data_IF_199143385797
#
_entry.id   IF_199143385797
#
_cell.length_a   1.000
_cell.length_b   1.000
_cell.length_c   1.000
_cell.angle_alpha   90.00
_cell.angle_beta   90.00
_cell.angle_gamma   90.00
#
_symmetry.space_group_name_H-M   'P 1'
#
loop_
_entity.id
_entity.type
_entity.pdbx_description
1 polymer ?
#
# COMPACT_ATOMS: atom_id res chain seq x y z
N UNK A 1 -21.67 -6.23 -10.37
CA UNK A 1 -20.52 -6.49 -10.95
C UNK A 1 -19.82 -5.48 -9.32
N UNK A 2 -18.14 -6.30 -8.87
CA UNK A 2 -17.86 -5.50 -7.34
C UNK A 2 -16.15 -5.02 -7.84
N UNK A 3 -16.02 -4.13 -7.46
CA UNK A 3 -14.56 -4.15 -7.05
C UNK A 3 -13.83 -4.64 -6.24
N UNK A 4 -13.21 -5.59 -6.20
CA UNK A 4 -12.39 -6.16 -4.65
C UNK A 4 -11.37 -6.39 -4.44
N UNK A 5 -10.46 -5.65 -5.91
CA UNK A 5 -9.03 -5.82 -5.46
C UNK A 5 -8.86 -4.42 -6.53
N UNK A 6 -7.31 -3.74 -5.72
CA UNK A 6 -6.89 -2.99 -6.38
C UNK A 6 -5.32 -2.86 -6.19
N UNK A 7 -4.85 -2.26 -6.35
CA UNK A 7 -3.20 -2.16 -6.71
C UNK A 7 -1.71 -1.26 -6.06
N UNK A 8 -0.96 -1.36 -6.08
CA UNK A 8 -0.27 -0.38 -5.83
C UNK A 8 1.34 -1.07 -6.10
N UNK A 9 2.07 -0.23 -6.91
CA UNK A 9 3.23 -0.63 -7.48
C UNK A 9 4.19 -0.47 -6.73
N UNK A 10 5.21 -1.56 -6.10
CA UNK A 10 6.35 -1.73 -5.15
C UNK A 10 7.60 -2.27 -5.69
N UNK A 11 8.75 -1.71 -5.14
CA UNK A 11 9.89 -1.86 -5.43
C UNK A 11 10.52 -3.03 -5.13
N UNK A 12 10.31 -3.27 -3.74
CA UNK A 12 10.54 -4.78 -3.19
C UNK A 12 9.41 -5.39 -2.46
N UNK A 13 8.49 -6.23 -2.82
CA UNK A 13 7.43 -6.58 -2.06
C UNK A 13 7.65 -7.10 -0.63
N UNK A 14 8.91 -7.43 -0.22
CA UNK A 14 8.94 -7.95 1.42
C UNK A 14 9.09 -6.61 2.32
N UNK A 15 10.13 -5.72 1.81
CA UNK A 15 9.83 -4.53 2.40
C UNK A 15 8.34 -3.75 2.35
N UNK A 16 7.50 -3.95 1.22
CA UNK A 16 6.32 -3.38 1.47
C UNK A 16 5.39 -4.13 2.34
N UNK A 17 5.28 -5.41 2.14
CA UNK A 17 4.68 -6.53 3.20
C UNK A 17 5.02 -5.58 4.52
N UNK A 18 5.93 -5.44 4.86
CA UNK A 18 6.55 -4.80 6.43
C UNK A 18 5.85 -3.71 6.99
N UNK A 19 5.88 -2.59 5.54
CA UNK A 19 5.61 -1.12 5.79
C UNK A 19 3.87 -1.39 6.26
N UNK A 20 3.70 -2.21 5.15
CA UNK A 20 1.93 -2.36 5.07
C UNK A 20 1.55 -2.79 6.47
N UNK A 21 1.77 -3.72 6.89
CA UNK A 21 1.49 -4.73 7.90
C UNK A 21 2.05 -3.80 9.55
N UNK A 22 3.11 -3.70 9.12
CA UNK A 22 4.10 -3.56 10.80
C UNK A 22 4.14 -1.82 10.78
N UNK A 23 3.55 -0.81 9.81
CA UNK A 23 3.95 -0.01 10.05
C UNK A 23 2.10 1.28 9.68
N UNK A 24 1.12 0.66 8.25
CA UNK A 24 0.20 1.09 8.60
C UNK A 24 -0.76 0.10 9.58
N UNK A 25 -0.84 -0.91 9.46
CA UNK A 25 -1.43 -1.42 10.20
C UNK A 25 -2.43 -2.81 9.45
N UNK A 26 -2.31 -2.84 8.51
CA UNK A 26 -3.30 -3.98 7.12
C UNK A 26 -2.71 -5.54 7.80
N UNK A 27 -3.73 -6.16 7.37
CA UNK A 27 -3.74 -7.65 7.77
C UNK A 27 -3.18 -8.48 6.08
N UNK A 28 -1.99 -8.89 6.64
CA UNK A 28 -1.68 -9.79 5.47
C UNK A 28 -2.81 -11.02 5.06
N UNK A 29 -3.23 -11.10 3.56
CA UNK A 29 -4.39 -11.72 3.12
C UNK A 29 -4.15 -12.63 2.66
N UNK A 30 -3.52 -12.35 0.93
CA UNK A 30 -2.35 -14.03 0.18
C UNK A 30 -1.15 -13.33 0.48
N UNK A 31 -0.43 -14.46 0.24
CA UNK A 31 0.79 -14.56 -0.08
C UNK A 31 1.24 -15.81 -1.25
N UNK A 32 1.01 -15.66 -2.23
CA UNK A 32 0.82 -17.18 -2.52
C UNK A 32 1.96 -16.78 -4.49
N UNK A 33 3.22 -17.67 -4.61
CA UNK A 33 3.97 -17.79 -5.77
C UNK A 33 3.30 -18.72 -6.93
N UNK A 34 3.26 -17.81 -7.73
CA UNK A 34 2.90 -18.29 -9.36
C UNK A 34 3.71 -18.03 -10.00
N UNK A 35 5.14 -19.06 -10.10
CA UNK A 35 6.21 -19.19 -10.90
C UNK A 35 6.81 -17.70 -10.71
N UNK A 36 7.16 -17.44 -11.58
CA UNK A 36 7.99 -15.77 -11.42
C UNK A 36 7.29 -14.95 -10.73
N UNK A 37 6.26 -15.10 -10.42
CA UNK A 37 5.09 -14.17 -10.07
C UNK A 37 4.55 -14.35 -8.41
N UNK A 38 4.64 -13.59 -7.64
CA UNK A 38 4.38 -12.92 -6.39
C UNK A 38 2.73 -12.64 -6.07
N UNK A 39 1.59 -13.17 -6.16
CA UNK A 39 0.37 -12.64 -5.58
C UNK A 39 0.49 -12.10 -4.34
N UNK A 40 0.69 -10.86 -3.80
CA UNK A 40 0.72 -10.56 -2.08
C UNK A 40 -0.38 -9.51 -2.09
N UNK A 41 -1.40 -9.88 -1.06
CA UNK A 41 -2.28 -8.62 -1.00
C UNK A 41 -2.67 -8.66 0.53
N UNK A 42 -3.10 -7.31 0.87
CA UNK A 42 -3.55 -7.09 2.32
C UNK A 42 -4.70 -6.66 2.49
N UNK A 43 -5.16 -6.40 3.39
CA UNK A 43 -6.80 -6.06 3.96
C UNK A 43 -6.98 -5.07 5.07
N UNK A 44 -7.73 -3.79 4.68
CA UNK A 44 -8.09 -3.21 6.95
C UNK A 44 -8.26 -4.23 7.81
N UNK A 45 -7.73 -4.11 8.80
CA UNK A 45 -8.37 -4.93 9.80
C UNK A 45 -9.85 -4.85 9.99
N UNK A 46 -10.55 -3.35 9.68
CA UNK A 46 -11.99 -3.23 9.85
C UNK A 46 -13.13 -3.84 8.52
N UNK A 47 -12.48 -4.16 7.64
CA UNK A 47 -13.14 -5.30 6.75
C UNK A 47 -12.52 -6.41 6.05
N UNK A 48 -11.56 -7.38 6.99
CA UNK A 48 -10.85 -8.40 6.78
C UNK A 48 -11.53 -9.52 5.34
N UNK A 49 -12.66 -8.94 4.69
CA UNK A 49 -12.88 -9.66 3.88
C UNK A 49 -14.13 -9.06 3.09
N UNK A 50 -13.18 -7.49 2.75
CA UNK A 50 -13.44 -6.56 1.54
C UNK A 50 -12.96 -5.98 0.46
N UNK A 51 -12.08 -5.11 -0.02
CA UNK A 51 -11.41 -4.96 -0.62
C UNK A 51 -9.80 -5.25 -0.64
N UNK A 52 -9.23 -6.08 -1.51
CA UNK A 52 -7.71 -6.43 -1.12
C UNK A 52 -6.62 -5.46 -2.05
N UNK A 53 -5.88 -5.58 -1.04
CA UNK A 53 -4.99 -4.20 -1.76
C UNK A 53 -3.72 -4.81 -2.33
N UNK A 54 -3.63 -4.94 -3.63
CA UNK A 54 -2.37 -5.91 -4.10
C UNK A 54 -1.08 -5.04 -4.20
N UNK A 55 -0.22 -6.15 -3.95
CA UNK A 55 1.17 -5.47 -3.31
C UNK A 55 2.35 -5.55 -4.68
N UNK A 56 2.30 -5.17 -5.85
CA UNK A 56 2.57 -5.66 -7.26
C UNK A 56 3.81 -5.14 -7.13
N UNK A 57 4.57 -6.26 -8.11
CA UNK A 57 6.12 -6.04 -7.83
C UNK A 57 6.22 -5.02 -9.38
N UNK A 58 7.16 -3.79 -9.37
CA UNK A 58 6.82 -3.08 -10.32
C UNK A 58 8.47 -3.65 -11.49
N UNK A 59 9.12 -4.63 -12.10
CA UNK A 59 10.11 -5.46 -12.19
C UNK A 59 9.87 -4.95 -13.82
N UNK A 60 8.41 -4.97 -14.18
CA UNK A 60 8.07 -4.64 -15.85
C UNK A 60 8.42 -3.42 -16.21
N UNK A 61 9.38 -2.88 -16.70
CA UNK A 61 9.96 -1.35 -17.32
C UNK A 61 8.13 -0.30 -17.58
N UNK A 62 7.25 -0.67 -17.87
CA UNK A 62 6.04 -0.04 -17.50
C UNK A 62 5.70 0.68 -16.35
N UNK A 63 5.53 -0.64 -15.55
CA UNK A 63 4.95 -0.69 -13.80
C UNK A 63 6.35 0.39 -13.44
N UNK A 64 7.35 0.24 -13.76
CA UNK A 64 8.71 0.97 -12.79
C UNK A 64 8.64 2.89 -13.30
N UNK A 65 8.54 2.87 -14.42
CA UNK A 65 7.96 4.34 -15.50
C UNK A 65 6.68 4.67 -14.71
N UNK A 66 6.01 4.21 -14.27
CA UNK A 66 4.53 4.42 -14.09
C UNK A 66 4.80 5.31 -12.35
N UNK A 67 5.42 4.76 -11.51
CA UNK A 67 5.36 4.67 -10.27
C UNK A 67 6.78 5.75 -9.79
N UNK A 68 7.82 5.78 -10.69
CA UNK A 68 9.11 6.97 -10.51
C UNK A 68 8.03 7.93 -11.06
N UNK A 69 7.55 7.90 -12.26
CA UNK A 69 6.93 9.07 -12.72
C UNK A 69 5.55 9.89 -11.99
N UNK A 70 4.76 9.29 -11.54
CA UNK A 70 3.99 10.10 -10.32
C UNK A 70 4.42 10.16 -8.68
N UNK A 71 5.62 9.90 -8.60
CA UNK A 71 6.29 9.80 -7.21
C UNK A 71 6.91 11.58 -7.47
N UNK A 72 7.81 11.45 -8.55
CA UNK A 72 8.65 12.63 -8.83
C UNK A 72 7.32 14.10 -8.81
N UNK A 73 6.11 13.41 -9.50
CA UNK A 73 5.42 14.88 -9.61
C UNK A 73 4.71 14.93 -8.27
N UNK A 74 4.68 13.94 -7.50
CA UNK A 74 3.96 14.28 -6.17
C UNK A 74 2.32 13.70 -6.16
N UNK A 75 2.03 13.12 -7.37
CA UNK A 75 1.24 12.47 -7.64
C UNK A 75 0.73 11.26 -6.73
N UNK A 76 -0.77 10.93 -5.95
CA UNK A 76 -0.88 10.10 -4.77
C UNK A 76 -0.91 8.47 -5.53
N UNK A 77 -0.68 7.47 -5.19
CA UNK A 77 -1.13 6.46 -5.56
C UNK A 77 -2.33 5.55 -5.23
N UNK A 78 -2.46 5.85 -4.24
CA UNK A 78 -3.85 5.90 -3.41
C UNK A 78 -4.41 6.44 -2.36
N UNK A 79 -5.63 6.60 -2.10
CA UNK A 79 -6.02 6.82 -0.59
C UNK A 79 -6.38 6.31 0.24
N UNK A 80 -6.60 6.07 1.47
CA UNK A 80 -7.10 5.49 2.79
C UNK A 80 -7.77 6.17 3.45
N UNK A 81 -9.22 6.03 3.88
CA UNK A 81 -10.26 6.47 4.80
C UNK A 81 -9.74 6.35 6.30
N UNK A 82 -9.66 7.37 7.49
CA UNK A 82 -9.80 6.67 8.67
C UNK A 82 -10.55 7.82 9.41
N UNK A 83 -10.94 7.17 10.78
CA UNK A 83 -11.93 8.16 10.94
C UNK A 83 -11.46 9.35 11.65
N UNK A 84 -10.20 9.14 11.99
CA UNK A 84 -9.00 10.55 12.76
C UNK A 84 -7.62 10.51 12.22
N UNK A 85 -7.68 11.57 11.37
CA UNK A 85 -6.79 12.07 10.36
C UNK A 85 -5.12 12.13 11.46
N UNK A 86 -5.85 13.41 12.52
CA UNK A 86 -4.79 13.77 13.35
C UNK A 86 -4.59 13.18 13.87
N UNK A 87 -4.97 11.50 14.50
CA UNK A 87 -4.23 11.15 15.51
C UNK A 87 -3.88 10.06 14.54
N UNK A 88 -4.22 9.94 13.57
CA UNK A 88 -3.29 8.43 12.44
C UNK A 88 -2.02 8.92 12.21
N UNK A 89 -1.88 10.56 11.93
CA UNK A 89 -1.11 11.04 11.59
C UNK A 89 0.41 11.27 12.97
N UNK A 90 -0.31 11.38 13.88
CA UNK A 90 0.83 11.27 15.06
C UNK A 90 1.21 10.09 15.44
N UNK A 91 0.38 8.84 15.36
CA UNK A 91 0.78 7.76 15.37
C UNK A 91 1.77 7.13 13.98
N UNK A 92 1.28 7.47 13.09
CA UNK A 92 2.85 7.13 11.99
C UNK A 92 3.89 7.77 11.85
N UNK A 93 3.51 9.11 12.30
CA UNK A 93 4.92 9.91 12.53
C UNK A 93 5.61 9.46 13.55
N UNK A 94 5.13 9.24 14.37
CA UNK A 94 5.91 8.25 15.75
C UNK A 94 6.49 6.82 15.30
N UNK A 95 5.93 6.20 13.75
CA UNK A 95 6.57 5.04 13.31
C UNK A 95 7.54 5.11 12.52
N UNK A 96 7.95 6.37 12.49
CA UNK A 96 9.28 6.70 11.38
C UNK A 96 8.26 7.56 9.75
N UNK A 97 6.93 7.18 9.59
CA UNK A 97 6.37 7.46 8.32
C UNK A 97 6.96 8.88 8.14
N UNK A 98 7.24 9.14 6.97
CA UNK A 98 7.77 10.51 6.35
C UNK A 98 5.91 11.15 5.46
N UNK A 99 5.81 11.89 5.82
CA UNK A 99 4.41 12.99 5.03
C UNK A 99 5.19 14.15 4.75
N UNK A 100 4.62 14.13 3.42
CA UNK A 100 4.96 15.45 2.93
C UNK A 100 3.86 16.56 2.74
N UNK A 101 2.79 16.21 3.48
CA UNK A 101 1.70 17.49 3.67
C UNK A 101 1.47 16.92 5.71
N UNK A 102 1.18 17.89 6.31
CA UNK A 102 0.36 17.73 7.77
C UNK A 102 -1.24 17.91 7.18
N UNK A 103 -1.98 16.85 7.96
CA UNK A 103 -3.31 17.14 8.10
C UNK A 103 -4.12 18.58 8.77
N UNK A 104 -5.05 19.07 7.76
CA UNK A 104 -5.64 20.20 7.99
C UNK A 104 -6.40 20.28 9.14
#
# INVERSE_FOLDING_TARGET
MKIKLTSVFVNDQNKALDFYTKTLGFLKKMDIQAGNYRWLTVVSPEDPNGVELVLEPNNNPSAKTYQESIFKQGVRSAAFFVDDIQKEYQRLKKLGVRFTMEPT
#
